data_IF_724805062257
#
_entry.id   IF_724805062257
#
_cell.length_a   1.000
_cell.length_b   1.000
_cell.length_c   1.000
_cell.angle_alpha   90.00
_cell.angle_beta   90.00
_cell.angle_gamma   90.00
#
_symmetry.space_group_name_H-M   'P 1'
#
loop_
_entity.id
_entity.type
_entity.pdbx_description
1 polymer ?
#
# COMPACT_ATOMS: atom_id res chain seq x y z
N UNK A 1 7.02 -19.61 6.64
CA UNK A 1 8.03 -20.76 6.55
C UNK A 1 9.18 -20.34 7.88
N UNK A 2 9.37 -21.21 8.65
CA UNK A 2 10.66 -21.66 9.74
C UNK A 2 11.96 -21.11 9.03
N UNK A 3 13.07 -21.05 9.87
CA UNK A 3 14.29 -20.81 9.53
C UNK A 3 15.18 -22.24 8.94
N UNK A 4 14.52 -23.41 9.40
CA UNK A 4 14.81 -24.53 9.14
C UNK A 4 14.48 -25.16 7.27
N UNK A 5 13.13 -25.04 7.97
CA UNK A 5 12.17 -24.93 6.12
C UNK A 5 13.19 -24.12 5.27
N UNK A 6 13.61 -22.93 5.34
CA UNK A 6 13.56 -21.92 4.68
C UNK A 6 15.01 -22.50 4.02
N UNK A 7 16.04 -22.51 4.69
CA UNK A 7 17.25 -23.30 4.52
C UNK A 7 17.30 -24.80 4.19
N UNK A 8 16.41 -25.55 4.27
CA UNK A 8 16.41 -27.08 3.16
C UNK A 8 15.90 -26.27 1.83
N UNK A 9 14.83 -25.37 1.81
CA UNK A 9 14.21 -25.09 0.60
C UNK A 9 15.92 -23.98 -0.15
N UNK A 10 16.35 -23.41 0.09
CA UNK A 10 17.49 -23.26 -0.55
C UNK A 10 18.65 -24.27 -0.31
N UNK A 11 18.70 -25.40 0.20
CA UNK A 11 19.82 -26.48 -0.68
C UNK A 11 19.20 -27.01 -1.48
N UNK A 12 17.91 -27.52 -1.50
CA UNK A 12 17.12 -28.28 -2.53
C UNK A 12 17.14 -27.40 -4.40
N UNK A 13 17.44 -25.88 -3.75
CA UNK A 13 17.56 -24.83 -4.82
C UNK A 13 18.74 -24.89 -5.22
N UNK A 14 20.10 -25.60 -4.62
CA UNK A 14 21.41 -25.65 -4.61
C UNK A 14 21.60 -23.95 -4.66
N UNK A 15 21.28 -23.07 -3.93
CA UNK A 15 21.25 -21.69 -4.24
C UNK A 15 22.26 -21.37 -2.47
N UNK A 16 24.00 -20.72 -3.21
CA UNK A 16 24.43 -20.46 -2.03
C UNK A 16 24.20 -19.13 -1.30
N UNK A 17 25.14 -18.84 -0.11
CA UNK A 17 24.52 -17.45 0.45
C UNK A 17 24.99 -16.70 -0.41
N UNK A 18 26.03 -16.28 -0.83
CA UNK A 18 26.21 -15.10 -2.01
C UNK A 18 25.08 -15.27 -2.80
N UNK A 19 24.59 -16.26 -3.70
CA UNK A 19 23.26 -15.95 -4.73
C UNK A 19 22.06 -15.16 -3.60
N UNK A 20 21.73 -15.69 -2.17
CA UNK A 20 20.84 -14.92 -1.53
C UNK A 20 21.48 -13.78 -1.24
N UNK A 21 22.74 -13.29 -1.11
CA UNK A 21 22.56 -11.92 -0.77
C UNK A 21 22.94 -10.76 -1.98
N UNK A 22 23.00 -11.44 -2.88
CA UNK A 22 23.02 -10.77 -4.35
C UNK A 22 21.65 -10.74 -4.56
N UNK A 23 20.83 -11.44 -4.30
CA UNK A 23 18.90 -11.47 -4.44
C UNK A 23 18.48 -10.09 -3.76
N UNK A 24 19.19 -10.09 -2.13
CA UNK A 24 18.00 -9.76 -1.34
C UNK A 24 18.76 -8.27 -1.07
N UNK A 25 20.19 -8.19 -1.35
CA UNK A 25 20.80 -7.14 -0.82
C UNK A 25 21.43 -7.27 0.96
N UNK A 26 20.91 -8.50 1.21
CA UNK A 26 21.58 -8.45 2.92
C UNK A 26 23.17 -8.92 2.53
N UNK A 27 23.98 -9.47 3.82
CA UNK A 27 24.97 -9.47 3.47
C UNK A 27 25.19 -11.03 3.86
N UNK A 28 26.20 -11.41 2.91
CA UNK A 28 26.35 -12.96 2.83
C UNK A 28 26.64 -13.17 4.30
N UNK A 29 27.58 -12.72 4.74
CA UNK A 29 27.95 -13.36 6.35
C UNK A 29 26.06 -13.20 7.45
N UNK A 30 25.10 -11.97 7.22
CA UNK A 30 24.33 -12.06 7.74
C UNK A 30 23.12 -13.12 7.37
N UNK A 31 23.42 -13.70 5.87
CA UNK A 31 22.74 -14.61 4.95
C UNK A 31 22.77 -15.77 6.08
N UNK A 32 23.77 -16.22 6.20
CA UNK A 32 24.61 -17.10 6.35
C UNK A 32 24.11 -17.32 8.36
N UNK A 33 24.68 -16.29 9.05
CA UNK A 33 24.36 -16.58 10.17
C UNK A 33 22.77 -16.50 10.67
N UNK A 34 21.54 -16.31 9.84
CA UNK A 34 20.46 -16.09 10.39
C UNK A 34 20.17 -18.01 9.94
N UNK A 35 20.28 -18.21 8.68
CA UNK A 35 20.07 -19.70 7.87
C UNK A 35 20.97 -20.98 8.78
N UNK A 36 21.53 -20.79 9.94
CA UNK A 36 22.30 -21.37 10.44
C UNK A 36 21.66 -21.30 11.96
N UNK A 37 20.92 -20.15 12.17
CA UNK A 37 20.49 -19.82 13.68
C UNK A 37 21.38 -20.15 14.26
N UNK A 38 22.35 -18.79 13.67
CA UNK A 38 23.33 -18.34 15.02
C UNK A 38 23.27 -17.01 15.21
N UNK A 39 22.25 -16.37 14.73
CA UNK A 39 22.54 -14.98 15.59
C UNK A 39 20.46 -14.93 15.55
N UNK A 40 19.69 -13.74 16.12
CA UNK A 40 18.79 -13.51 16.20
C UNK A 40 18.59 -11.50 15.58
N UNK A 41 19.38 -11.20 15.12
CA UNK A 41 19.48 -9.54 14.31
C UNK A 41 19.32 -9.17 12.88
N UNK A 42 17.82 -10.00 13.26
CA UNK A 42 17.44 -9.74 12.01
C UNK A 42 16.21 -9.30 11.65
N UNK A 43 15.18 -8.34 10.59
CA UNK A 43 13.89 -7.96 10.75
C UNK A 43 12.79 -8.81 9.93
N UNK A 44 11.85 -9.26 10.62
CA UNK A 44 10.95 -10.30 9.59
C UNK A 44 10.27 -9.67 8.63
N UNK A 45 10.95 -8.54 7.60
CA UNK A 45 11.10 -8.12 6.34
C UNK A 45 12.18 -8.95 5.16
N UNK A 46 13.65 -9.19 6.64
CA UNK A 46 14.87 -9.70 5.88
C UNK A 46 14.30 -10.54 5.85
N UNK A 47 13.38 -11.64 6.96
CA UNK A 47 12.85 -12.86 6.64
C UNK A 47 12.05 -13.15 5.09
N UNK A 48 11.57 -12.16 5.01
CA UNK A 48 10.05 -12.67 3.93
C UNK A 48 11.24 -12.20 2.79
N UNK A 49 12.31 -11.46 2.71
CA UNK A 49 13.35 -10.96 1.25
C UNK A 49 13.80 -12.12 1.02
N UNK A 50 14.22 -12.93 2.22
CA UNK A 50 15.06 -14.27 1.88
C UNK A 50 14.24 -15.42 1.59
N UNK A 51 13.12 -15.62 1.92
CA UNK A 51 11.78 -16.16 1.31
C UNK A 51 11.43 -16.07 0.26
N UNK A 52 11.23 -14.81 -0.39
CA UNK A 52 11.02 -14.61 -1.47
C UNK A 52 12.27 -14.81 -2.55
N UNK A 53 13.29 -14.78 -2.41
CA UNK A 53 14.52 -14.86 -3.64
C UNK A 53 14.97 -16.13 -3.57
N UNK A 54 14.41 -16.78 -2.16
CA UNK A 54 15.18 -18.49 -2.62
C UNK A 54 14.12 -19.37 -3.13
N UNK A 55 12.63 -18.82 -2.95
CA UNK A 55 11.55 -19.56 -3.41
C UNK A 55 11.36 -19.01 -5.03
N UNK A 56 11.07 -17.86 -5.16
CA UNK A 56 11.35 -17.17 -6.54
C UNK A 56 12.36 -17.50 -7.27
N UNK A 57 13.11 -16.96 -6.86
CA UNK A 57 14.29 -16.71 -7.59
C UNK A 57 14.92 -15.30 -8.52
N UNK A 58 13.62 -14.44 -7.74
CA UNK A 58 13.85 -13.24 -8.00
C UNK A 58 15.03 -12.72 -7.33
N UNK A 59 15.44 -11.22 -7.78
CA UNK A 59 16.22 -9.60 -7.54
C UNK A 59 15.18 -9.13 -6.90
N UNK A 60 15.29 -9.04 -5.60
CA UNK A 60 14.50 -7.69 -4.96
C UNK A 60 15.30 -6.38 -5.43
N UNK A 61 14.05 -5.52 -5.45
CA UNK A 61 14.36 -3.93 -6.01
C UNK A 61 15.01 -3.38 -4.79
N UNK A 62 15.22 -3.89 -4.06
CA UNK A 62 15.68 -2.95 -2.47
C UNK A 62 16.88 -2.85 -2.19
N UNK A 63 17.18 -1.40 -1.17
CA UNK A 63 18.67 -1.71 -0.90
C UNK A 63 18.71 -2.23 0.74
N UNK A 64 19.68 -2.59 1.36
CA UNK A 64 19.74 -2.85 2.81
C UNK A 64 19.81 -2.27 3.78
N UNK A 65 19.05 -1.54 4.78
CA UNK A 65 20.04 -0.49 5.78
C UNK A 65 20.44 -1.80 7.23
N UNK A 66 22.02 -1.61 7.04
CA UNK A 66 22.60 -2.21 7.63
C UNK A 66 22.41 -2.15 9.48
N UNK A 67 22.00 -1.11 9.29
CA UNK A 67 21.82 -0.36 11.12
C UNK A 67 20.56 -0.93 11.90
N UNK A 68 19.44 -0.75 10.47
CA UNK A 68 17.90 -1.26 11.36
C UNK A 68 17.58 -2.81 11.04
N UNK A 69 18.90 -3.36 10.49
CA UNK A 69 18.77 -4.49 9.71
C UNK A 69 17.21 -5.39 8.83
N UNK A 70 17.12 -4.37 7.63
CA UNK A 70 15.83 -4.41 7.27
C UNK A 70 16.13 -4.50 5.59
N UNK A 71 15.46 -4.87 4.52
CA UNK A 71 14.92 -4.18 3.29
C UNK A 71 14.51 -3.21 3.10
N UNK A 72 14.66 -1.71 2.48
CA UNK A 72 14.43 -0.55 2.14
C UNK A 72 13.98 -0.77 0.50
N UNK A 73 12.71 -0.17 0.21
CA UNK A 73 12.18 -0.45 -1.35
C UNK A 73 12.80 0.67 -1.83
N UNK A 74 13.75 0.66 -3.01
CA UNK A 74 14.24 1.74 -3.69
C UNK A 74 13.55 2.46 -4.82
N UNK A 75 12.20 2.17 -5.07
CA UNK A 75 11.13 2.08 -5.87
C UNK A 75 9.76 2.41 -5.41
N UNK A 76 9.37 3.41 -6.51
CA UNK A 76 7.96 3.58 -5.25
C UNK A 76 6.83 2.94 -5.79
N UNK A 77 7.09 1.74 -7.33
CA UNK A 77 6.41 0.97 -7.37
C UNK A 77 6.14 -0.29 -6.30
N UNK A 78 4.98 -0.64 -5.64
CA UNK A 78 4.65 -1.97 -5.05
C UNK A 78 6.15 -2.98 -5.74
N UNK A 79 6.49 -3.76 -4.57
CA UNK A 79 6.78 -4.94 -4.79
C UNK A 79 6.15 -6.02 -4.05
N UNK A 80 5.07 -6.86 -5.16
CA UNK A 80 5.03 -7.95 -4.52
C UNK A 80 5.27 -9.22 -4.39
N UNK A 81 5.09 -9.69 -2.83
CA UNK A 81 5.47 -10.80 -2.07
C UNK A 81 4.69 -12.49 -2.66
N UNK A 82 5.03 -12.94 -3.21
CA UNK A 82 4.53 -14.09 -3.88
C UNK A 82 4.93 -15.58 -3.59
N UNK A 83 5.87 -15.82 -2.76
CA UNK A 83 6.79 -16.87 -3.08
C UNK A 83 5.73 -18.04 -1.85
N UNK A 84 4.99 -18.09 -0.92
CA UNK A 84 3.77 -18.45 -0.76
C UNK A 84 2.75 -17.24 0.20
N UNK A 85 1.45 -18.14 0.05
CA UNK A 85 0.32 -17.55 0.65
C UNK A 85 0.65 -16.62 2.03
N UNK A 86 0.47 -15.38 1.82
CA UNK A 86 0.88 -14.83 3.06
C UNK A 86 -0.99 -14.87 4.21
N UNK A 87 -0.23 -13.96 5.39
CA UNK A 87 -1.67 -14.35 6.14
C UNK A 87 -1.68 -12.87 6.93
N UNK A 88 -2.89 -12.62 7.72
CA UNK A 88 -2.41 -11.71 8.50
C UNK A 88 -1.42 -11.86 9.42
N UNK A 89 -1.32 -12.59 9.91
CA UNK A 89 -0.68 -12.76 11.14
C UNK A 89 1.17 -12.17 10.28
N UNK A 90 1.65 -13.02 9.09
CA UNK A 90 2.38 -12.24 8.64
C UNK A 90 2.37 -10.71 8.21
N UNK A 91 1.50 -10.23 7.99
CA UNK A 91 1.11 -8.47 7.59
C UNK A 91 1.28 -8.15 9.25
N UNK A 92 1.23 -8.42 10.64
CA UNK A 92 1.07 -7.47 11.59
C UNK A 92 2.25 -8.29 12.15
N UNK A 93 3.56 -8.91 11.91
CA UNK A 93 4.97 -9.08 12.14
C UNK A 93 5.72 -8.07 11.41
N UNK A 94 5.67 -7.64 10.09
CA UNK A 94 5.82 -6.06 9.69
C UNK A 94 6.10 -4.95 10.66
N UNK A 95 7.56 -4.44 10.31
CA UNK A 95 7.31 -2.96 11.04
C UNK A 95 6.71 -2.18 11.01
N UNK A 96 5.98 -0.84 11.78
CA UNK A 96 4.91 -0.06 12.15
C UNK A 96 5.88 0.65 10.92
N UNK A 97 7.40 0.95 10.89
CA UNK A 97 7.96 1.54 9.97
C UNK A 97 7.89 1.13 8.27
N UNK A 98 7.33 0.14 7.91
CA UNK A 98 7.52 -0.22 6.98
C UNK A 98 5.78 -0.82 6.25
N UNK A 99 5.50 0.40 5.03
CA UNK A 99 4.01 0.40 4.70
C UNK A 99 3.62 -1.30 3.78
N UNK A 100 2.96 -1.80 3.79
CA UNK A 100 2.52 -2.89 3.46
C UNK A 100 0.84 -2.79 3.34
N UNK A 101 0.61 -4.00 2.45
CA UNK A 101 -1.11 -3.97 2.30
C UNK A 101 -0.83 -5.97 1.62
N UNK A 102 -1.75 -6.53 2.44
CA UNK A 102 -2.39 -7.96 1.83
C UNK A 102 -3.13 -8.44 0.79
N UNK A 103 -3.44 -8.48 0.19
CA UNK A 103 -4.18 -9.19 -0.96
C UNK A 103 -4.45 -10.39 -1.52
N UNK A 104 -5.38 -11.12 -0.83
CA UNK A 104 -5.47 -12.46 -1.35
C UNK A 104 -4.46 -13.26 -1.54
N UNK A 105 -3.32 -13.23 -0.19
CA UNK A 105 -2.58 -14.04 0.12
C UNK A 105 -1.43 -13.34 -0.23
N UNK A 106 -1.02 -12.50 -0.71
CA UNK A 106 0.06 -11.52 -1.27
C UNK A 106 0.76 -10.61 -0.51
N UNK A 107 1.67 -10.26 -0.19
CA UNK A 107 1.97 -9.33 0.42
C UNK A 107 2.52 -8.01 -0.61
N UNK A 108 2.24 -6.71 -0.49
CA UNK A 108 2.68 -5.76 -1.47
C UNK A 108 3.60 -4.96 -0.97
N UNK A 109 4.95 -4.80 -0.82
CA UNK A 109 6.05 -3.72 0.39
C UNK A 109 5.81 -2.43 -0.62
N UNK A 110 5.33 -1.93 0.23
CA UNK A 110 5.66 0.21 -0.73
C UNK A 110 6.94 0.41 -0.51
N UNK A 111 7.31 1.51 -1.58
CA UNK A 111 8.02 2.31 -1.55
C UNK A 111 7.72 3.55 -0.45
N UNK A 112 8.80 4.29 0.01
CA UNK A 112 8.80 5.53 -0.30
C UNK A 112 8.07 6.76 -1.14
N UNK A 113 6.80 7.31 -1.19
CA UNK A 113 6.02 7.96 -2.24
C UNK A 113 7.00 9.49 -2.56
N UNK A 114 6.83 10.05 -4.03
CA UNK A 114 7.43 11.33 -3.85
C UNK A 114 6.76 12.13 -3.35
N UNK A 115 7.47 13.59 -3.68
CA UNK A 115 7.08 14.76 -3.09
C UNK A 115 5.66 15.21 -4.11
N UNK A 116 5.79 14.92 -5.06
CA UNK A 116 4.32 14.98 -5.71
C UNK A 116 3.02 14.38 -5.39
N UNK A 117 3.65 12.97 -4.77
CA UNK A 117 2.34 12.14 -3.81
C UNK A 117 1.95 13.00 -2.61
N UNK A 118 2.74 13.23 -1.93
CA UNK A 118 2.68 13.36 -0.58
C UNK A 118 1.93 15.19 -0.75
N UNK A 119 2.20 15.66 -1.41
CA UNK A 119 1.58 17.32 -1.55
C UNK A 119 0.65 17.14 -1.94
N UNK A 120 0.03 16.34 -3.18
CA UNK A 120 -1.35 16.01 -3.27
C UNK A 120 -2.32 15.55 -2.56
N UNK A 121 -1.61 14.61 -1.77
CA UNK A 121 -2.48 13.98 -0.82
C UNK A 121 -2.56 15.43 0.54
N UNK A 122 -1.47 15.47 0.85
CA UNK A 122 -1.84 16.46 2.06
C UNK A 122 -2.75 17.67 2.04
N UNK A 123 -2.81 18.10 -0.09
CA UNK A 123 -3.83 19.50 0.03
C UNK A 123 -5.03 18.83 -0.15
N UNK A 124 -5.33 17.96 -0.84
CA UNK A 124 -6.42 17.50 -0.83
C UNK A 124 -7.15 17.00 1.06
N UNK A 125 -6.36 16.39 1.53
CA UNK A 125 -6.38 16.19 3.01
C UNK A 125 -7.52 17.24 3.58
N UNK A 126 -6.69 18.36 3.70
CA UNK A 126 -6.67 19.93 4.32
C UNK A 126 -8.20 20.52 3.10
N UNK A 127 -8.34 20.43 2.43
CA UNK A 127 -9.57 20.63 1.58
C UNK A 127 -10.66 20.00 2.27
N UNK A 128 -10.48 18.52 2.23
CA UNK A 128 -11.91 17.31 2.63
C UNK A 128 -11.94 17.92 3.83
N UNK A 129 -11.31 17.98 4.94
CA UNK A 129 -11.17 18.25 6.70
C UNK A 129 -12.19 19.37 6.78
N UNK A 130 -11.19 20.47 5.98
CA UNK A 130 -11.70 22.04 5.84
C UNK A 130 -13.35 21.57 5.76
N UNK A 131 -13.71 21.71 4.37
CA UNK A 131 -15.46 21.27 4.12
C UNK A 131 -15.89 20.68 5.14
N UNK A 132 -15.24 19.38 5.65
CA UNK A 132 -16.40 19.12 6.54
C UNK A 132 -16.72 19.73 7.52
N UNK A 133 -15.14 20.14 8.42
CA UNK A 133 -15.43 20.90 9.63
C UNK A 133 -16.80 22.49 8.93
N UNK A 134 -16.91 23.20 8.06
CA UNK A 134 -17.25 24.04 7.85
C UNK A 134 -19.01 24.21 7.98
N UNK A 135 -19.34 22.53 7.17
CA UNK A 135 -20.28 22.06 7.14
C UNK A 135 -20.94 20.99 7.99
N UNK A 136 -20.34 21.32 9.44
CA UNK A 136 -20.46 20.52 10.27
C UNK A 136 -20.68 19.00 10.11
N UNK A 137 -19.79 18.18 9.49
CA UNK A 137 -20.25 16.66 9.03
C UNK A 137 -19.61 16.33 9.98
N UNK A 138 -20.18 14.65 9.77
CA UNK A 138 -19.86 13.65 10.99
C UNK A 138 -18.29 12.41 10.35
N UNK A 139 -18.41 13.25 9.45
CA UNK A 139 -17.46 12.09 8.93
C UNK A 139 -15.67 12.35 9.60
N UNK A 140 -15.46 11.24 9.53
CA UNK A 140 -13.47 11.41 9.78
C UNK A 140 -12.82 11.08 8.50
N UNK A 141 -11.43 11.55 8.20
CA UNK A 141 -10.52 11.78 7.21
C UNK A 141 -9.24 11.57 7.51
N UNK A 142 -8.77 10.33 7.38
CA UNK A 142 -6.88 9.63 7.68
C UNK A 142 -6.09 9.45 6.65
N UNK A 143 -5.07 9.46 6.36
CA UNK A 143 -4.24 9.32 5.81
C UNK A 143 -3.15 7.92 5.69
N UNK A 144 -2.69 7.51 4.75
CA UNK A 144 -1.81 6.47 5.12
C UNK A 144 -0.63 7.13 5.95
N UNK A 145 -0.22 6.22 6.66
CA UNK A 145 -0.29 4.71 6.69
C UNK A 145 -1.80 4.49 7.81
N UNK A 146 -2.76 4.11 7.16
CA UNK A 146 -3.85 3.44 7.98
C UNK A 146 -4.92 2.45 7.36
N UNK A 147 -4.91 1.35 7.65
CA UNK A 147 -4.90 -0.24 7.50
C UNK A 147 -6.42 0.02 7.30
N UNK A 148 -6.47 -0.79 6.35
CA UNK A 148 -8.12 -0.99 6.04
C UNK A 148 -8.69 -2.38 5.34
N UNK A 149 -9.39 -2.97 6.32
CA UNK A 149 -9.60 -4.25 6.01
C UNK A 149 -11.06 -3.79 5.96
N UNK A 150 -10.72 -4.55 4.23
CA UNK A 150 -11.97 -4.67 3.50
C UNK A 150 -12.77 -5.54 3.74
N UNK A 151 -12.68 -6.74 3.90
CA UNK A 151 -13.78 -7.18 4.24
C UNK A 151 -13.85 -8.13 5.40
N UNK A 152 -14.80 -8.55 6.13
CA UNK A 152 -14.80 -9.27 7.35
C UNK A 152 -13.73 -10.74 7.69
N UNK A 153 -13.23 -11.20 6.50
CA UNK A 153 -11.99 -11.89 6.24
C UNK A 153 -10.34 -11.42 6.62
N UNK A 154 -9.90 -12.03 6.95
CA UNK A 154 -8.04 -11.02 6.50
C UNK A 154 -7.70 -11.44 5.03
N UNK A 155 -8.45 -11.74 4.03
CA UNK A 155 -8.41 -11.53 2.56
C UNK A 155 -7.59 -10.26 2.06
N UNK A 156 -7.93 -9.39 2.82
CA UNK A 156 -7.48 -8.48 1.60
C UNK A 156 -7.36 -7.09 3.22
N UNK A 157 -6.19 -6.69 2.93
CA UNK A 157 -5.91 -5.28 4.36
C UNK A 157 -4.90 -4.21 3.26
N UNK A 158 -5.68 -3.02 3.10
CA UNK A 158 -4.85 -1.75 2.50
C UNK A 158 -4.74 -0.74 2.60
N UNK A 159 -3.33 0.07 2.83
CA UNK A 159 -3.28 1.62 3.14
C UNK A 159 -3.58 2.64 1.97
N UNK A 160 -5.10 2.83 2.01
CA UNK A 160 -5.42 3.76 1.26
C UNK A 160 -4.63 4.73 1.57
N UNK A 161 -4.04 5.65 -0.09
CA UNK A 161 -3.63 7.06 0.72
C UNK A 161 -4.36 8.61 1.32
N UNK A 162 -5.42 8.02 1.22
CA UNK A 162 -6.58 9.08 1.82
C UNK A 162 -7.72 8.14 1.91
N UNK A 163 -8.55 7.71 3.08
CA UNK A 163 -9.67 7.51 3.73
C UNK A 163 -10.59 8.08 4.50
N UNK A 164 -12.09 8.03 3.81
CA UNK A 164 -12.83 8.80 4.79
C UNK A 164 -14.36 7.85 5.50
N UNK A 165 -14.52 7.77 6.51
CA UNK A 165 -15.16 7.19 7.25
C UNK A 165 -15.85 7.96 8.24
N UNK A 166 -17.54 8.15 7.64
CA UNK A 166 -19.09 8.29 7.98
C UNK A 166 -19.82 7.44 9.19
N UNK A 167 -19.30 6.24 9.34
CA UNK A 167 -19.19 5.50 10.41
C UNK A 167 -18.44 4.68 11.42
N UNK A 168 -18.77 5.78 12.33
CA UNK A 168 -17.60 5.33 13.57
C UNK A 168 -17.23 4.26 14.90
N UNK A 169 -19.02 2.89 13.90
CA UNK A 169 -18.12 1.45 14.59
C UNK A 169 -17.34 0.70 13.78
N UNK A 170 -16.96 0.94 12.68
CA UNK A 170 -16.02 0.46 11.78
C UNK A 170 -14.51 0.95 12.57
N UNK A 171 -14.08 2.34 12.96
CA UNK A 171 -13.05 2.54 13.43
C UNK A 171 -12.08 1.82 14.50
N UNK A 172 -11.07 1.25 14.14
CA UNK A 172 -10.11 0.99 15.39
C UNK A 172 -9.00 1.98 16.01
N UNK A 173 -8.37 1.70 16.80
CA UNK A 173 -7.18 2.24 16.92
C UNK A 173 -5.79 2.42 16.03
N UNK A 174 -6.12 1.32 15.16
CA UNK A 174 -5.26 1.03 14.31
C UNK A 174 -6.10 1.81 12.87
N UNK A 175 -7.06 1.61 12.15
CA UNK A 175 -7.49 1.90 11.23
C UNK A 175 -8.51 1.50 11.12
N UNK A 176 -9.51 1.04 10.25
CA UNK A 176 -10.66 0.38 10.24
C UNK A 176 -11.36 -0.94 9.56
N UNK A 177 -12.22 -1.83 10.20
CA UNK A 177 -12.83 -2.48 10.04
C UNK A 177 -13.99 -2.60 8.76
N UNK A 178 -13.54 -2.57 7.57
CA UNK A 178 -14.84 -2.83 6.61
C UNK A 178 -14.33 -1.51 5.91
N UNK A 179 -15.19 -1.31 4.49
CA UNK A 179 -15.23 -0.45 3.60
C UNK A 179 -15.39 0.72 4.04
N UNK A 180 -14.46 1.54 3.65
CA UNK A 180 -14.81 3.31 4.03
C UNK A 180 -15.55 3.87 2.99
N UNK A 181 -16.26 4.98 3.29
CA UNK A 181 -17.22 6.08 2.32
C UNK A 181 -16.68 6.44 1.17
N UNK A 182 -15.45 6.75 0.79
CA UNK A 182 -14.67 7.68 -0.30
C UNK A 182 -13.33 6.70 -0.07
N UNK A 183 -13.11 6.45 -0.36
CA UNK A 183 -11.38 6.06 -0.65
C UNK A 183 -10.43 6.74 -2.16
N UNK A 184 -9.23 7.50 -1.51
CA UNK A 184 -8.27 8.14 -2.99
C UNK A 184 -7.30 7.26 -2.79
N UNK A 185 -6.59 7.25 -3.64
CA UNK A 185 -5.30 7.14 -4.16
C UNK A 185 -4.62 7.64 -5.24
N UNK A 186 -3.40 7.96 -4.50
CA UNK A 186 -2.63 9.04 -5.31
C UNK A 186 -1.65 8.16 -6.52
N UNK A 187 -1.35 7.94 -7.56
CA UNK A 187 -0.39 7.14 -8.53
C UNK A 187 1.08 7.72 -8.30
N UNK A 188 1.54 6.59 -7.52
CA UNK A 188 3.38 7.26 -7.16
C UNK A 188 4.01 6.82 -8.57
N UNK A 189 3.18 6.42 -9.87
CA UNK A 189 4.39 6.05 -11.18
C UNK A 189 3.49 5.93 -11.77
N UNK A 190 3.89 6.64 -13.54
CA UNK A 190 2.58 6.37 -14.59
C UNK A 190 2.05 5.17 -15.17
N UNK A 191 2.40 4.15 -14.28
CA UNK A 191 1.59 3.10 -14.68
C UNK A 191 1.50 2.23 -13.70
N UNK A 192 1.09 2.56 -12.39
CA UNK A 192 1.14 1.59 -11.76
C UNK A 192 -0.51 1.19 -11.67
N UNK A 193 -0.22 -0.31 -12.26
CA UNK A 193 -1.33 -1.64 -12.62
C UNK A 193 -2.18 -1.90 -11.03
N UNK A 194 -1.22 -1.61 -10.43
CA UNK A 194 -1.73 -2.07 -8.86
C UNK A 194 -2.95 -1.21 -7.95
N UNK A 195 -2.75 0.14 -8.74
CA UNK A 195 -3.51 0.73 -8.35
C UNK A 195 -5.01 1.20 -8.81
N UNK A 196 -4.66 1.34 -10.03
CA UNK A 196 -5.84 1.49 -11.49
C UNK A 196 -6.50 0.19 -11.48
N UNK A 197 -6.31 -1.03 -11.31
CA UNK A 197 -6.93 -2.47 -11.29
C UNK A 197 -7.26 -3.59 -10.27
N UNK A 198 -5.97 -3.94 -9.37
CA UNK A 198 -6.37 -4.81 -8.42
C UNK A 198 -6.52 -4.09 -7.04
N UNK A 199 -5.92 -2.74 -6.71
CA UNK A 199 -7.24 -1.95 -5.56
C UNK A 199 -8.39 -1.52 -6.13
N UNK A 200 -8.48 -0.72 -7.10
CA UNK A 200 -10.24 -0.39 -7.34
C UNK A 200 -10.35 -1.60 -7.91
N UNK A 201 -10.38 -2.96 -8.09
CA UNK A 201 -11.47 -4.05 -8.02
C UNK A 201 -11.89 -4.88 -6.63
N UNK A 202 -10.76 -4.50 -5.26
CA UNK A 202 -10.97 -4.17 -4.16
C UNK A 202 -12.16 -3.42 -3.75
N UNK A 203 -11.70 -2.51 -3.73
CA UNK A 203 -12.95 -1.21 -3.59
C UNK A 203 -14.38 -1.54 -3.84
N UNK A 204 -14.37 -2.16 -5.51
CA UNK A 204 -15.69 -1.99 -5.79
C UNK A 204 -15.96 -3.22 -5.36
N UNK A 205 -15.40 -4.55 -5.39
CA UNK A 205 -16.04 -5.54 -3.86
C UNK A 205 -16.51 -5.02 -2.72
N UNK A 206 -15.88 -4.61 -1.95
CA UNK A 206 -15.95 -4.44 -0.90
C UNK A 206 -16.81 -3.24 -0.36
N UNK A 207 -17.66 -2.76 -1.83
CA UNK A 207 -18.95 -1.44 -1.55
C UNK A 207 -18.53 -0.31 -1.24
N UNK A 208 -17.28 -0.13 -1.23
CA UNK A 208 -16.76 1.34 -1.16
C UNK A 208 -17.55 2.29 -1.75
N UNK A 209 -18.27 3.39 -1.15
CA UNK A 209 -19.30 4.23 -2.44
C UNK A 209 -19.14 5.08 -3.33
N UNK A 210 -17.32 5.34 -3.31
CA UNK A 210 -16.72 6.65 -3.93
C UNK A 210 -15.45 5.98 -4.00
N UNK A 211 -14.46 6.07 -5.14
CA UNK A 211 -13.49 5.55 -5.56
C UNK A 211 -12.74 6.52 -6.31
N UNK A 212 -11.62 7.93 -5.70
CA UNK A 212 -10.92 8.02 -6.91
C UNK A 212 -9.20 7.80 -7.01
N UNK A 213 -8.54 8.00 -8.19
CA UNK A 213 -7.72 7.12 -8.74
C UNK A 213 -7.17 8.76 -8.97
N UNK A 214 -5.98 9.41 -8.65
CA UNK A 214 -5.46 10.36 -8.85
C UNK A 214 -3.72 10.16 -9.58
N UNK A 215 -4.09 10.32 -10.81
CA UNK A 215 -2.74 10.30 -11.48
C UNK A 215 -1.70 11.50 -12.05
N UNK A 216 -0.91 12.39 -11.23
CA UNK A 216 0.03 13.32 -11.67
C UNK A 216 0.37 13.51 -12.94
N UNK A 217 0.82 11.89 -13.55
CA UNK A 217 1.86 11.91 -14.80
C UNK A 217 0.69 12.30 -15.94
N UNK A 218 -0.56 11.82 -15.83
CA UNK A 218 -1.40 11.49 -17.13
C UNK A 218 -2.45 12.88 -17.04
N UNK A 219 -2.56 13.48 -15.48
CA UNK A 219 -3.03 14.83 -15.03
C UNK A 219 -4.40 13.98 -15.44
N UNK A 220 -4.85 12.90 -14.88
CA UNK A 220 -6.09 12.80 -14.66
C UNK A 220 -6.63 12.30 -13.43
N UNK A 221 -8.34 12.28 -13.26
CA UNK A 221 -8.73 12.15 -12.15
C UNK A 221 -9.27 10.60 -12.78
N UNK A 222 -9.35 9.44 -12.52
CA UNK A 222 -10.59 8.31 -12.54
C UNK A 222 -11.12 8.26 -11.10
N UNK A 223 -12.74 8.65 -11.46
CA UNK A 223 -13.30 8.44 -10.49
C UNK A 223 -14.64 7.38 -10.93
N UNK A 224 -14.90 6.30 -9.52
CA UNK A 224 -15.94 5.62 -9.47
C UNK A 224 -16.85 5.92 -8.58
N UNK A 225 -18.12 5.30 -8.98
CA UNK A 225 -19.21 6.06 -8.27
C UNK A 225 -19.74 4.17 -8.25
N UNK A 226 -20.14 3.83 -6.76
CA UNK A 226 -20.93 2.18 -6.56
C UNK A 226 -22.29 2.61 -7.29
N UNK A 227 -22.95 3.76 -6.92
CA UNK A 227 -24.17 3.63 -6.78
C UNK A 227 -24.69 4.72 -8.44
N UNK A 228 -23.59 4.88 -9.30
CA UNK A 228 -23.96 6.18 -10.49
C UNK A 228 -22.82 6.07 -11.33
N UNK A 229 -23.16 4.97 -11.96
CA UNK A 229 -22.29 4.40 -13.42
C UNK A 229 -21.75 5.43 -14.30
N UNK A 230 -22.84 6.22 -14.24
CA UNK A 230 -22.93 7.46 -15.59
C UNK A 230 -22.02 8.73 -15.21
N UNK A 231 -21.61 8.69 -14.21
CA UNK A 231 -21.05 9.77 -13.85
C UNK A 231 -19.21 9.11 -13.31
N UNK A 232 -19.32 7.74 -13.50
CA UNK A 232 -17.96 7.33 -13.29
C UNK A 232 -17.30 7.62 -14.62
N UNK A 233 -15.52 7.48 -14.62
CA UNK A 233 -14.90 8.22 -15.62
C UNK A 233 -13.91 8.98 -15.16
N UNK A 234 -13.11 9.26 -16.40
CA UNK A 234 -12.07 9.65 -16.48
C UNK A 234 -11.88 11.52 -16.58
N UNK A 235 -11.53 12.20 -16.06
CA UNK A 235 -11.60 13.46 -15.44
C UNK A 235 -10.10 14.03 -15.81
N UNK A 236 -9.98 15.14 -16.48
CA UNK A 236 -8.70 15.81 -16.75
C UNK A 236 -8.82 17.00 -15.98
N UNK A 237 -7.72 17.13 -15.33
CA UNK A 237 -7.07 18.41 -13.99
C UNK A 237 -7.54 19.60 -14.26
N UNK A 238 -8.13 19.73 -15.52
CA UNK A 238 -9.34 21.57 -15.86
C UNK A 238 -10.40 21.23 -15.23
N UNK A 239 -11.27 20.09 -14.80
CA UNK A 239 -12.46 19.79 -14.33
C UNK A 239 -12.71 20.23 -13.38
N UNK A 240 -13.81 20.26 -12.69
CA UNK A 240 -14.08 20.11 -11.27
C UNK A 240 -15.15 19.01 -11.15
N UNK A 241 -14.20 17.93 -9.93
CA UNK A 241 -14.62 16.85 -10.10
C UNK A 241 -15.42 16.93 -8.74
N UNK A 242 -16.70 16.17 -8.37
CA UNK A 242 -17.66 16.73 -7.37
C UNK A 242 -17.77 15.15 -6.57
N UNK A 243 -17.37 15.55 -5.04
CA UNK A 243 -17.38 14.02 -4.47
C UNK A 243 -18.37 13.78 -3.92
N UNK A 244 -19.10 13.34 -4.56
CA UNK A 244 -20.71 12.41 -4.35
C UNK A 244 -20.71 11.81 -2.67
N UNK A 245 -19.79 11.35 -2.11
CA UNK A 245 -20.18 11.33 -0.80
C UNK A 245 -19.71 12.76 0.37
N UNK A 246 -19.61 13.93 -0.09
CA UNK A 246 -20.18 15.30 0.47
C UNK A 246 -20.42 16.48 -0.85
N UNK A 247 -22.05 16.17 -0.64
CA UNK A 247 -22.69 17.25 -1.02
C UNK A 247 -22.14 18.41 -0.92
N UNK A 248 -22.16 19.11 -2.39
CA UNK A 248 -20.96 20.59 -2.50
C UNK A 248 -19.67 20.37 -2.68
N UNK A 249 -18.93 19.14 -2.16
CA UNK A 249 -17.68 19.44 -2.19
C UNK A 249 -17.20 19.07 -4.19
N UNK A 250 -16.08 19.79 -4.55
CA UNK A 250 -15.83 19.54 -5.65
C UNK A 250 -14.10 20.07 -5.62
N UNK A 251 -13.34 19.48 -6.02
CA UNK A 251 -11.99 20.09 -6.51
C UNK A 251 -11.82 19.52 -8.15
N UNK A 252 -10.90 20.89 -8.55
CA UNK A 252 -10.00 20.94 -9.73
C UNK A 252 -8.41 20.73 -9.26
N UNK A 253 -7.91 19.50 -9.73
CA UNK A 253 -7.00 18.99 -9.52
C UNK A 253 -5.85 19.93 -9.98
N UNK A 254 -6.12 21.30 -10.51
CA UNK A 254 -5.00 22.17 -11.76
C UNK A 254 -4.54 22.83 -10.42
N UNK A 255 -5.74 23.38 -9.83
CA UNK A 255 -5.39 24.42 -8.57
C UNK A 255 -4.48 23.78 -7.79
N UNK A 256 -4.70 22.41 -7.86
CA UNK A 256 -3.23 21.68 -6.23
C UNK A 256 -1.87 22.15 -6.84
N UNK A 257 -2.42 21.38 -8.37
CA UNK A 257 -0.75 21.12 -9.15
C UNK A 257 -0.19 22.76 -9.03
N UNK A 258 -0.84 23.98 -9.37
CA UNK A 258 -0.19 24.99 -9.10
C UNK A 258 0.35 25.79 -8.29
N UNK A 259 0.04 24.98 -7.35
CA UNK A 259 1.11 25.70 -5.73
C UNK A 259 1.94 24.27 -5.44
N UNK A 260 2.44 23.63 -5.89
CA UNK A 260 3.16 22.31 -5.51
C UNK A 260 4.63 23.11 -5.93
#
# INVERSE_FOLDING_TARGET
MDIKELNEKRLLKKMSYEDIAEFTGIKQEDVKAILLEQTKEYSYEGLLAMEQAILSGDRMPFAYNAIEHRPVMIREEPYRYYAREYTEEDWKRISEHTRAELIHGRLYMMGQPSRMHQWIVSELMYLIKDYIRKHKGKCKVYSAPFGVRLFQDDSVIVEPDISMICREDILTDKGCEGAPDWVIEVVSVSNSSYDYNTKLEQYQKAGVRECWIIDPFRRTVLMWLRDCSEKSGYYSYDKKVEAWCLDGFHVRMAEIEETF
#
